data_IF_003064115465
#
_entry.id   IF_003064115465
#
_cell.length_a   1.000
_cell.length_b   1.000
_cell.length_c   1.000
_cell.angle_alpha   90.00
_cell.angle_beta   90.00
_cell.angle_gamma   90.00
#
_symmetry.space_group_name_H-M   'P 1'
#
loop_
_entity.id
_entity.type
_entity.pdbx_description
1 polymer ?
#
# COMPACT_ATOMS: atom_id res chain seq x y z
N UNK A 1 -0.51 -18.56 1.14
CA UNK A 1 -0.29 -17.73 -0.41
C UNK A 1 0.90 -17.14 -0.66
N UNK A 2 1.54 -17.36 -2.06
CA UNK A 2 2.66 -16.96 -2.21
C UNK A 2 2.88 -15.24 -2.22
N UNK A 3 3.96 -14.79 -2.07
CA UNK A 3 3.77 -13.14 -1.95
C UNK A 3 3.35 -12.52 -3.21
N UNK A 4 3.07 -12.95 -4.58
CA UNK A 4 2.96 -12.17 -5.55
C UNK A 4 0.75 -12.48 -5.62
N UNK A 5 0.70 -13.51 -4.54
CA UNK A 5 -1.07 -13.73 -4.57
C UNK A 5 -1.42 -12.99 -3.48
N UNK A 6 -0.51 -12.81 -2.24
CA UNK A 6 -1.15 -11.78 -1.49
C UNK A 6 -0.87 -10.50 -1.40
N UNK A 7 -0.02 -9.94 -2.27
CA UNK A 7 0.09 -8.87 -2.99
C UNK A 7 -1.26 -8.20 -4.15
N UNK A 8 -1.40 -9.31 -5.18
CA UNK A 8 -2.57 -9.29 -5.67
C UNK A 8 -3.82 -9.05 -4.61
N UNK A 9 -4.63 -9.77 -3.64
CA UNK A 9 -5.07 -9.88 -2.86
C UNK A 9 -5.49 -8.32 -2.04
N UNK A 10 -4.26 -7.87 -1.68
CA UNK A 10 -4.10 -6.40 -1.04
C UNK A 10 -4.41 -5.63 -2.26
N UNK A 11 -4.23 -5.69 -3.36
CA UNK A 11 -4.81 -4.65 -4.84
C UNK A 11 -6.16 -5.21 -5.46
N UNK A 12 -6.44 -5.98 -4.69
CA UNK A 12 -7.82 -5.76 -5.00
C UNK A 12 -8.87 -5.35 -3.78
N UNK A 13 -8.56 -5.31 -2.39
CA UNK A 13 -8.67 -4.87 -1.30
C UNK A 13 -9.01 -3.74 -1.28
N UNK A 14 -7.73 -2.70 -1.61
CA UNK A 14 -7.30 -1.50 -1.73
C UNK A 14 -8.40 -0.94 -2.75
N UNK A 15 -8.50 -0.74 -3.69
CA UNK A 15 -9.61 -0.41 -4.60
C UNK A 15 -10.60 -1.11 -4.85
N UNK A 16 -10.89 -1.35 -3.61
CA UNK A 16 -12.37 -1.86 -3.05
C UNK A 16 -13.13 -0.77 -1.81
N UNK A 17 -11.59 -0.15 -1.45
CA UNK A 17 -11.23 0.32 0.26
C UNK A 17 -11.75 -0.35 1.03
N UNK A 18 -11.73 -1.62 1.09
CA UNK A 18 -11.87 -2.71 1.93
C UNK A 18 -11.02 -2.91 3.05
N UNK A 19 -11.10 -1.82 4.21
CA UNK A 19 -10.19 -1.43 5.33
C UNK A 19 -9.88 -3.18 5.89
N UNK A 20 -11.00 -4.00 6.51
CA UNK A 20 -11.25 -5.04 6.57
C UNK A 20 -10.07 -5.93 6.53
N UNK A 21 -10.22 -6.39 4.91
CA UNK A 21 -9.96 -7.24 4.27
C UNK A 21 -8.38 -6.48 4.08
N UNK A 22 -7.74 -5.69 4.34
CA UNK A 22 -6.81 -4.83 3.82
C UNK A 22 -5.65 -5.51 4.89
N UNK A 23 -6.24 -5.40 6.15
CA UNK A 23 -5.77 -5.39 7.93
C UNK A 23 -5.85 -7.23 7.92
N UNK A 24 -6.74 -7.48 7.00
CA UNK A 24 -6.44 -9.74 7.42
C UNK A 24 -5.09 -9.40 7.09
N UNK A 25 -4.69 -8.95 6.11
CA UNK A 25 -3.56 -9.49 5.08
C UNK A 25 -2.00 -8.92 5.59
N UNK A 26 -1.90 -8.27 6.89
CA UNK A 26 -0.76 -7.60 7.41
C UNK A 26 -0.99 -8.75 8.76
N UNK A 27 0.79 -9.24 8.96
CA UNK A 27 0.63 -9.45 10.45
C UNK A 27 0.35 -8.49 11.51
N UNK A 28 0.24 -9.16 12.79
CA UNK A 28 -0.43 -7.63 13.89
C UNK A 28 0.85 -7.26 13.78
N UNK A 29 2.02 -7.46 14.22
CA UNK A 29 3.26 -6.19 14.59
C UNK A 29 3.60 -5.69 13.01
N UNK A 30 3.03 -6.12 12.01
CA UNK A 30 4.11 -5.29 10.53
C UNK A 30 4.04 -4.09 10.75
N UNK A 31 4.90 -3.57 9.67
CA UNK A 31 5.45 -1.93 9.73
C UNK A 31 5.30 -2.05 8.46
N UNK A 32 4.27 -0.39 8.43
CA UNK A 32 4.18 -0.19 6.80
C UNK A 32 4.68 1.41 6.79
N UNK A 33 5.95 1.68 5.63
CA UNK A 33 7.13 2.20 5.40
C UNK A 33 6.54 3.59 3.90
N UNK A 34 5.66 4.78 4.55
CA UNK A 34 5.62 5.51 3.01
C UNK A 34 6.03 6.59 3.21
N UNK A 35 7.87 5.95 2.05
CA UNK A 35 8.66 6.85 2.28
C UNK A 35 8.50 8.37 2.23
N UNK A 36 7.61 8.76 1.50
CA UNK A 36 6.73 10.27 1.35
C UNK A 36 6.04 10.89 2.81
N UNK A 37 5.64 9.61 3.40
CA UNK A 37 5.08 10.16 4.80
C UNK A 37 5.84 9.74 6.10
N UNK A 38 5.37 8.69 6.78
CA UNK A 38 5.97 8.14 7.71
C UNK A 38 6.19 6.72 8.06
N UNK A 39 6.44 5.63 9.03
CA UNK A 39 6.79 4.71 8.98
C UNK A 39 5.49 4.23 9.84
N UNK A 40 4.53 3.69 9.83
CA UNK A 40 2.97 3.23 11.22
C UNK A 40 3.13 1.79 10.97
N UNK A 41 3.39 1.27 12.88
CA UNK A 41 3.80 0.02 13.28
C UNK A 41 2.24 -0.51 14.21
N UNK A 42 2.06 -1.65 13.32
CA UNK A 42 1.07 -2.66 13.84
C UNK A 42 -0.28 -2.36 13.24
N UNK A 43 -0.59 -3.92 13.02
CA UNK A 43 -2.12 -3.80 12.40
C UNK A 43 -3.12 -2.92 12.32
N UNK A 44 -3.78 -2.38 13.40
CA UNK A 44 -4.25 -1.86 13.91
C UNK A 44 -4.29 -0.32 13.69
N UNK A 45 -2.75 0.26 13.63
CA UNK A 45 -2.49 1.33 13.23
C UNK A 45 -2.36 1.93 11.31
N UNK A 46 -2.25 0.52 10.80
CA UNK A 46 -1.81 0.21 9.45
C UNK A 46 -3.81 0.39 8.88
N UNK A 47 -4.17 -0.11 9.68
CA UNK A 47 -5.91 0.06 9.50
C UNK A 47 -6.74 1.29 9.61
N UNK A 48 -6.11 1.88 10.65
CA UNK A 48 -6.25 3.43 10.62
C UNK A 48 -5.87 4.14 9.92
N UNK A 49 -4.76 4.01 9.56
CA UNK A 49 -3.78 5.22 8.13
C UNK A 49 -4.90 5.20 6.77
N UNK A 50 -5.48 3.65 6.71
CA UNK A 50 -5.26 3.21 5.42
C UNK A 50 -6.57 3.81 5.76
N UNK A 51 -7.98 3.83 6.16
CA UNK A 51 -9.42 4.81 6.59
C UNK A 51 -9.20 5.92 6.26
N UNK A 52 -8.04 6.76 6.90
CA UNK A 52 -7.74 8.30 7.11
C UNK A 52 -7.30 8.51 5.31
N UNK A 53 -6.90 8.06 4.87
CA UNK A 53 -6.28 7.46 3.44
C UNK A 53 -7.90 7.63 2.64
N UNK A 54 -8.55 6.66 2.16
CA UNK A 54 -9.70 6.79 1.69
C UNK A 54 -10.72 7.25 1.92
N UNK A 55 -10.18 8.13 3.33
CA UNK A 55 -11.49 9.59 3.21
C UNK A 55 -10.99 10.71 2.53
N UNK A 56 -9.93 10.50 2.50
CA UNK A 56 -9.48 11.80 2.08
C UNK A 56 -9.41 11.49 0.47
N UNK A 57 -9.39 10.74 0.04
CA UNK A 57 -9.04 10.67 -1.46
C UNK A 57 -9.46 9.55 -2.35
N UNK A 58 -10.04 9.77 -3.57
CA UNK A 58 -10.16 8.28 -4.02
C UNK A 58 -8.82 7.69 -5.07
N UNK A 59 -8.51 6.40 -3.84
CA UNK A 59 -7.31 5.62 -4.51
C UNK A 59 -7.31 4.51 -5.33
N UNK A 60 -6.85 4.70 -6.00
CA UNK A 60 -7.08 3.28 -6.90
C UNK A 60 -5.53 2.88 -7.52
N UNK A 61 -5.38 1.27 -7.32
CA UNK A 61 -3.52 0.71 -7.72
C UNK A 61 -4.14 -0.35 -9.47
N UNK A 62 -3.28 0.56 -9.63
CA UNK A 62 -3.25 0.05 -11.17
C UNK A 62 -1.46 -0.88 -11.64
N UNK A 63 -1.61 -2.15 -11.17
CA UNK A 63 -0.56 -2.98 -11.25
C UNK A 63 -0.30 -3.13 -13.06
N UNK A 64 0.87 -2.44 -13.20
CA UNK A 64 1.48 -2.42 -14.22
C UNK A 64 2.74 -3.27 -14.03
N UNK A 65 3.54 -3.56 -13.14
CA UNK A 65 4.69 -4.65 -13.24
C UNK A 65 3.86 -5.31 -11.64
N UNK A 66 4.45 -6.61 -11.23
CA UNK A 66 4.74 -7.48 -10.29
C UNK A 66 5.73 -8.22 -10.32
N UNK A 67 6.68 -8.59 -9.02
CA UNK A 67 7.84 -9.37 -9.12
C UNK A 67 8.00 -9.71 -8.21
N UNK A 68 8.37 -11.26 -7.98
CA UNK A 68 8.73 -11.69 -6.46
C UNK A 68 10.25 -12.10 -6.73
N UNK A 69 10.89 -12.15 -5.74
CA UNK A 69 11.80 -12.49 -5.32
C UNK A 69 12.20 -12.98 -3.81
N UNK A 70 12.15 -14.31 -3.67
CA UNK A 70 11.83 -15.42 -2.20
C UNK A 70 10.88 -14.72 -1.53
N UNK A 71 10.73 -14.45 -0.47
CA UNK A 71 9.65 -13.79 0.22
C UNK A 71 9.15 -12.16 0.19
N UNK A 72 9.62 -11.96 -0.92
CA UNK A 72 9.50 -10.62 -1.12
C UNK A 72 8.98 -10.39 -2.59
N UNK A 73 8.11 -9.37 -3.08
CA UNK A 73 7.16 -8.88 -3.80
C UNK A 73 7.28 -7.48 -4.28
N UNK A 74 7.52 -7.35 -5.83
CA UNK A 74 7.56 -5.98 -5.66
C UNK A 74 6.52 -5.55 -6.62
N UNK A 75 6.00 -4.29 -6.46
CA UNK A 75 4.37 -4.05 -7.07
C UNK A 75 5.31 -2.28 -7.21
N UNK A 76 5.34 -2.38 -9.01
CA UNK A 76 5.11 -1.19 -9.51
C UNK A 76 3.78 -1.16 -10.17
N UNK A 77 3.45 0.06 -9.82
CA UNK A 77 1.72 0.64 -9.89
C UNK A 77 1.83 2.04 -10.59
N UNK A 78 0.33 2.62 -11.04
CA UNK A 78 0.19 3.88 -11.32
C UNK A 78 -1.15 4.27 -10.61
N UNK A 79 -1.76 4.81 -10.96
CA UNK A 79 -3.13 5.94 -10.61
C UNK A 79 -4.06 5.59 -11.64
N UNK A 80 -5.10 6.77 -11.91
CA UNK A 80 -5.86 6.69 -13.08
C UNK A 80 -5.21 8.30 -13.13
N UNK A 81 -5.07 9.20 -12.54
CA UNK A 81 -4.64 10.32 -12.21
C UNK A 81 -2.72 10.83 -12.84
N UNK A 82 -2.31 9.63 -13.05
CA UNK A 82 -0.58 9.44 -13.57
C UNK A 82 0.26 9.62 -12.38
N UNK A 83 -0.09 9.20 -11.26
CA UNK A 83 0.73 9.10 -10.51
C UNK A 83 1.03 7.93 -10.05
N UNK A 84 2.70 7.62 -9.67
CA UNK A 84 3.51 6.20 -10.34
C UNK A 84 3.62 6.16 -8.81
N UNK A 85 4.05 4.77 -8.42
CA UNK A 85 4.67 4.45 -7.67
C UNK A 85 4.87 2.92 -7.71
N UNK A 86 6.07 2.69 -6.65
CA UNK A 86 6.42 1.08 -6.23
C UNK A 86 6.24 1.30 -5.09
N UNK A 87 6.13 -0.26 -4.29
CA UNK A 87 5.67 -1.19 -3.18
C UNK A 87 6.49 -2.36 -3.13
N UNK A 88 7.27 -2.89 -1.93
CA UNK A 88 8.22 -3.62 -1.50
C UNK A 88 7.14 -4.26 -0.28
N UNK A 89 6.98 -5.53 -0.80
CA UNK A 89 6.28 -6.29 0.72
C UNK A 89 6.89 -7.84 0.88
N UNK A 90 7.17 -7.68 1.85
CA UNK A 90 8.13 -8.78 2.73
C UNK A 90 6.35 -9.30 3.32
N UNK A 91 6.76 -10.74 2.66
CA UNK A 91 5.36 -11.59 3.26
C UNK A 91 6.20 -13.07 3.99
N UNK A 92 5.65 -13.42 4.78
CA UNK A 92 5.90 -14.64 5.23
C UNK A 92 4.44 -14.96 5.71
N UNK A 93 4.87 -16.78 5.63
CA UNK A 93 3.46 -17.43 6.18
C UNK A 93 2.07 -16.66 5.45
N UNK A 94 2.11 -16.16 4.61
CA UNK A 94 1.22 -15.83 3.74
C UNK A 94 0.56 -14.42 4.66
N UNK A 95 1.67 -13.74 5.07
CA UNK A 95 0.92 -12.14 6.01
C UNK A 95 2.25 -11.10 5.61
N UNK A 96 1.44 -10.41 4.99
CA UNK A 96 2.89 -8.78 5.38
C UNK A 96 3.13 -8.61 6.66
N UNK A 97 4.32 -8.84 6.55
CA UNK A 97 5.46 -8.31 7.71
C UNK A 97 5.64 -7.03 7.44
N UNK A 98 5.97 -6.50 6.67
CA UNK A 98 6.66 -5.41 6.21
C UNK A 98 6.61 -4.80 4.84
N UNK A 99 5.75 -3.51 4.74
CA UNK A 99 5.78 -3.19 3.65
C UNK A 99 6.86 -1.70 3.60
N UNK A 100 7.14 -1.45 2.48
CA UNK A 100 7.74 0.36 2.55
C UNK A 100 7.34 0.75 0.40
N UNK A 101 6.29 1.67 0.73
CA UNK A 101 6.05 2.59 -0.52
C UNK A 101 7.12 3.74 -0.95
N UNK A 102 7.09 3.99 -2.41
CA UNK A 102 7.55 4.97 -2.87
C UNK A 102 6.57 5.66 -4.15
N UNK A 103 6.72 6.54 -3.64
CA UNK A 103 5.94 7.87 -4.70
C UNK A 103 5.91 9.50 -3.86
N UNK A 104 5.93 10.26 -4.92
CA UNK A 104 6.10 11.19 -5.48
C UNK A 104 4.92 12.06 -4.21
N UNK A 105 5.53 12.71 -3.11
CA UNK A 105 4.20 13.51 -2.47
C UNK A 105 3.94 15.03 -3.77
N UNK A 106 4.51 15.64 -4.06
CA UNK A 106 4.13 16.51 -4.89
C UNK A 106 3.19 16.01 -5.73
N UNK A 107 3.42 15.02 -6.32
CA UNK A 107 2.82 14.66 -7.35
C UNK A 107 1.38 14.26 -7.15
N UNK A 108 1.28 13.62 -6.06
CA UNK A 108 0.02 13.10 -5.31
C UNK A 108 -0.57 14.90 -4.63
N UNK A 109 -0.19 15.67 -4.32
CA UNK A 109 -1.15 16.89 -4.14
C UNK A 109 -1.28 17.41 -5.15
N UNK A 110 -0.99 17.19 -6.11
CA UNK A 110 -1.48 17.99 -7.26
C UNK A 110 -2.13 16.86 -8.06
N UNK A 111 -1.92 16.08 -8.65
CA UNK A 111 -3.46 14.97 -9.03
C UNK A 111 -4.51 15.15 -8.26
N UNK A 112 -4.64 14.71 -6.96
CA UNK A 112 -5.48 14.53 -5.57
C UNK A 112 -6.38 15.94 -5.39
N UNK A 113 -5.31 17.04 -5.74
CA UNK A 113 -5.66 18.19 -4.97
C UNK A 113 -5.62 18.31 -3.08
N UNK A 114 -4.91 17.00 -2.69
CA UNK A 114 -5.03 17.21 -1.50
C UNK A 114 -3.27 18.08 -0.73
N UNK A 115 -3.60 18.92 0.21
CA UNK A 115 -2.68 20.07 0.16
C UNK A 115 -1.55 18.99 0.97
N UNK A 116 0.29 19.11 0.73
CA UNK A 116 1.35 18.38 1.13
C UNK A 116 1.23 18.39 2.44
N UNK A 117 0.16 18.99 3.83
CA UNK A 117 0.73 19.26 5.11
C UNK A 117 2.18 19.23 5.43
N UNK A 118 2.41 19.52 6.86
CA UNK A 118 3.79 19.69 7.33
C UNK A 118 4.54 18.89 7.95
#
# INVERSE_FOLDING_TARGET
MEPKEVVLAWVDAFNRADVDALMSLYEEDAVNHQVAESSVHGRAAIGEMLRKGFASAKMVCIVENLFQDGEWAILEWRDPLGLRGCGFFHVRGGKIAFQRGYWDKLTFSKTHGVPLGE
#
